data_IF_606945831370
#
_entry.id   IF_606945831370
#
_cell.length_a   1.000
_cell.length_b   1.000
_cell.length_c   1.000
_cell.angle_alpha   90.00
_cell.angle_beta   90.00
_cell.angle_gamma   90.00
#
_symmetry.space_group_name_H-M   'P 1'
#
loop_
_entity.id
_entity.type
_entity.pdbx_description
1 polymer ?
#
# COMPACT_ATOMS: atom_id res chain seq x y z
N UNK A 1 -13.72 11.32 23.02
CA UNK A 1 -12.41 12.69 22.49
C UNK A 1 -13.55 13.16 21.49
N UNK A 2 -13.28 14.02 21.00
CA UNK A 2 -13.63 15.22 19.94
C UNK A 2 -12.98 14.85 18.42
N UNK A 3 -13.37 14.95 17.63
CA UNK A 3 -12.38 14.66 16.27
C UNK A 3 -11.74 16.19 15.65
N UNK A 4 -10.53 15.39 15.07
CA UNK A 4 -9.98 16.67 14.53
C UNK A 4 -9.69 16.55 13.09
N UNK A 5 -9.40 17.03 12.17
CA UNK A 5 -9.33 16.91 10.67
C UNK A 5 -8.53 17.74 10.55
N UNK A 6 -7.17 17.14 9.80
CA UNK A 6 -6.38 18.13 9.28
C UNK A 6 -5.87 17.78 7.90
N UNK A 7 -6.04 18.51 7.42
CA UNK A 7 -6.21 18.68 5.71
C UNK A 7 -4.64 19.48 5.26
N UNK A 8 -3.21 19.59 5.80
CA UNK A 8 -2.45 20.28 5.60
C UNK A 8 -1.20 19.81 4.79
N UNK A 9 -0.40 20.15 4.35
CA UNK A 9 0.73 19.68 3.69
C UNK A 9 1.37 18.98 4.54
N UNK A 10 1.89 19.84 5.77
CA UNK A 10 2.50 19.50 6.70
C UNK A 10 1.50 19.04 7.92
N UNK A 11 0.99 17.31 8.24
CA UNK A 11 0.37 17.39 8.64
C UNK A 11 1.19 16.86 10.30
N UNK A 12 2.22 16.65 10.10
CA UNK A 12 3.23 16.31 11.33
C UNK A 12 3.47 17.16 11.87
N UNK A 13 3.44 18.58 11.74
CA UNK A 13 3.40 19.39 12.56
C UNK A 13 2.24 19.39 13.95
N UNK A 14 0.86 19.35 13.63
CA UNK A 14 -0.55 19.25 14.65
C UNK A 14 -0.49 17.89 15.35
N UNK A 15 -0.17 16.86 14.39
CA UNK A 15 -0.44 15.39 15.48
C UNK A 15 -0.02 15.73 16.78
N UNK A 16 1.01 15.88 16.97
CA UNK A 16 1.40 16.15 18.26
C UNK A 16 0.72 17.27 19.39
N UNK A 17 0.13 18.66 18.46
CA UNK A 17 -0.84 19.12 19.58
C UNK A 17 -2.11 19.10 19.64
N UNK A 18 -2.54 17.52 18.98
CA UNK A 18 -3.73 17.45 19.02
C UNK A 18 -4.28 15.99 20.11
N UNK A 19 -3.70 15.82 21.52
CA UNK A 19 -3.47 14.62 21.60
C UNK A 19 -4.92 14.02 22.80
N UNK A 20 -5.45 15.27 22.72
CA UNK A 20 -7.19 14.78 23.17
C UNK A 20 -8.14 14.94 22.02
N UNK A 21 -7.80 14.60 20.60
CA UNK A 21 -8.40 14.34 20.06
C UNK A 21 -8.47 13.27 18.98
N UNK A 22 -9.38 12.54 18.56
CA UNK A 22 -8.93 11.66 17.72
C UNK A 22 -9.05 12.41 16.33
N UNK A 23 -7.81 11.42 15.46
CA UNK A 23 -7.91 12.38 14.24
C UNK A 23 -7.79 12.06 13.20
N UNK A 24 -8.45 12.51 11.77
CA UNK A 24 -8.45 11.98 10.48
C UNK A 24 -7.06 13.27 9.95
N UNK A 25 -6.32 12.41 8.98
CA UNK A 25 -5.60 13.16 8.01
C UNK A 25 -6.21 13.23 6.72
N UNK A 26 -6.44 14.31 6.24
CA UNK A 26 -6.81 13.64 4.99
C UNK A 26 -5.81 14.83 3.73
N UNK A 27 -6.41 14.01 2.51
CA UNK A 27 -5.17 14.84 1.29
C UNK A 27 -5.29 16.27 1.16
N UNK A 28 -4.90 17.35 1.23
CA UNK A 28 -4.82 18.93 0.87
C UNK A 28 -5.41 19.49 -0.69
N UNK A 29 -5.33 17.96 -1.54
CA UNK A 29 -5.02 18.07 -3.01
C UNK A 29 -6.54 17.44 -2.82
N UNK A 30 -7.41 17.19 -2.19
CA UNK A 30 -8.32 16.81 -2.61
C UNK A 30 -9.44 17.92 -3.34
N UNK A 31 -10.56 17.42 -4.35
CA UNK A 31 -11.47 18.48 -4.81
C UNK A 31 -12.17 19.12 -3.33
N UNK A 32 -12.63 19.64 -3.68
CA UNK A 32 -13.90 20.75 -2.68
C UNK A 32 -14.88 19.60 -2.56
N UNK A 33 -15.54 19.23 -3.55
CA UNK A 33 -17.30 18.25 -3.81
C UNK A 33 -16.16 16.94 -2.98
N UNK A 34 -14.61 16.68 -2.72
CA UNK A 34 -14.52 15.38 -2.13
C UNK A 34 -14.08 15.58 -0.82
N UNK A 35 -13.62 16.53 -0.11
CA UNK A 35 -13.60 17.02 1.14
C UNK A 35 -15.25 17.69 1.53
N UNK A 36 -15.51 17.82 0.94
CA UNK A 36 -17.17 18.13 1.88
C UNK A 36 -18.20 16.91 1.91
N UNK A 37 -17.44 15.97 1.07
CA UNK A 37 -18.43 14.45 1.55
C UNK A 37 -16.75 13.82 2.59
N UNK A 38 -16.19 13.98 2.62
CA UNK A 38 -15.25 12.89 3.76
C UNK A 38 -15.57 14.15 5.41
N UNK A 39 -15.76 15.62 4.84
CA UNK A 39 -16.08 16.21 6.25
C UNK A 39 -18.04 15.92 6.71
N UNK A 40 -18.58 15.53 5.61
CA UNK A 40 -19.91 15.28 6.18
C UNK A 40 -20.10 13.96 6.74
N UNK A 41 -19.22 12.74 6.90
CA UNK A 41 -19.25 11.65 7.21
C UNK A 41 -18.02 11.75 8.30
N UNK A 42 -17.37 12.89 9.05
CA UNK A 42 -16.25 12.52 9.83
C UNK A 42 -16.65 13.24 11.42
N UNK A 43 -18.06 13.98 11.41
CA UNK A 43 -18.07 14.18 12.95
C UNK A 43 -17.30 15.17 13.48
N UNK A 44 -16.58 16.04 12.59
CA UNK A 44 -15.31 16.43 13.26
C UNK A 44 -15.90 17.86 14.33
N UNK A 45 -14.83 18.39 14.87
CA UNK A 45 -14.96 19.10 15.62
C UNK A 45 -13.65 20.56 15.81
N UNK A 46 -12.65 20.09 15.28
CA UNK A 46 -11.85 20.98 14.89
C UNK A 46 -11.29 20.59 13.50
N UNK A 47 -11.05 21.70 12.56
CA UNK A 47 -10.32 21.42 11.21
C UNK A 47 -8.91 22.03 11.47
N UNK A 48 -7.88 21.63 11.08
CA UNK A 48 -6.51 22.25 10.67
C UNK A 48 -6.44 22.09 9.42
N UNK A 49 -5.86 23.23 8.43
CA UNK A 49 -5.83 23.66 7.60
C UNK A 49 -4.16 24.47 7.41
N UNK A 50 -3.46 24.39 6.08
CA UNK A 50 -2.38 25.72 5.98
C UNK A 50 -2.86 26.83 6.47
N UNK A 51 -3.83 27.52 6.12
CA UNK A 51 -4.50 28.86 5.98
C UNK A 51 -5.31 28.98 7.49
N UNK A 52 -4.99 27.78 8.59
CA UNK A 52 -6.18 28.22 9.87
C UNK A 52 -6.55 27.12 10.05
N UNK A 53 -7.01 27.27 11.40
CA UNK A 53 -8.48 26.73 12.53
C UNK A 53 -9.37 27.18 12.08
N UNK A 54 -10.23 26.18 12.17
CA UNK A 54 -11.81 26.35 12.22
C UNK A 54 -11.96 25.31 13.08
N UNK A 55 -12.99 25.49 14.11
CA UNK A 55 -13.65 24.96 15.04
C UNK A 55 -15.14 25.07 14.87
N UNK A 56 -16.07 23.53 15.58
CA UNK A 56 -17.31 23.96 15.45
C UNK A 56 -17.81 23.14 16.84
N UNK A 57 -19.36 23.00 17.29
CA UNK A 57 -19.63 22.33 18.41
C UNK A 57 -19.68 20.63 17.59
N UNK A 58 -18.75 19.91 17.55
CA UNK A 58 -18.71 18.42 16.93
C UNK A 58 -19.19 17.27 18.38
N UNK A 59 -19.67 16.55 18.15
CA UNK A 59 -20.45 15.26 18.70
C UNK A 59 -19.07 14.45 19.63
N UNK A 60 -19.15 13.88 20.75
CA UNK A 60 -18.14 13.29 21.27
C UNK A 60 -18.25 12.00 20.23
N UNK A 61 -17.12 11.77 19.49
CA UNK A 61 -16.23 10.43 18.85
C UNK A 61 -16.13 8.93 19.78
N UNK A 62 -16.46 9.13 21.29
CA UNK A 62 -16.11 7.74 21.94
C UNK A 62 -14.02 7.98 21.82
N UNK A 63 -13.90 6.35 22.27
CA UNK A 63 -12.25 6.74 22.65
C UNK A 63 -11.72 6.59 21.39
N UNK A 64 -11.88 6.58 19.87
CA UNK A 64 -11.04 6.31 19.36
C UNK A 64 -10.23 7.47 18.62
N UNK A 65 -8.67 7.11 18.76
CA UNK A 65 -7.87 7.73 18.38
C UNK A 65 -7.68 8.07 17.32
N UNK A 66 -7.86 7.08 16.02
CA UNK A 66 -7.23 7.30 14.42
C UNK A 66 -8.84 6.85 13.67
N UNK A 67 -8.82 7.97 13.07
CA UNK A 67 -10.82 7.63 11.88
C UNK A 67 -9.84 7.63 10.23
N UNK A 68 -9.53 6.42 9.85
CA UNK A 68 -9.00 6.38 8.27
C UNK A 68 -10.39 6.33 7.24
N UNK A 69 -10.15 6.41 5.93
CA UNK A 69 -11.11 6.41 4.73
C UNK A 69 -9.99 5.61 4.27
N UNK A 70 -10.58 4.79 3.62
CA UNK A 70 -10.41 3.98 2.02
C UNK A 70 -11.30 5.06 0.99
N UNK A 71 -10.78 4.99 -0.43
CA UNK A 71 -11.79 4.78 -1.71
C UNK A 71 -12.27 3.56 -1.88
N UNK A 72 -13.29 3.41 -1.65
CA UNK A 72 -14.31 2.30 -1.96
C UNK A 72 -14.21 1.79 -3.67
N UNK A 73 -13.64 0.52 -3.94
CA UNK A 73 -13.92 0.86 -5.01
C UNK A 73 -15.09 0.60 -6.01
N UNK A 74 -16.26 0.92 -5.62
CA UNK A 74 -17.27 1.33 -5.81
C UNK A 74 -17.80 2.68 -5.70
N UNK A 75 -17.35 3.63 -5.30
CA UNK A 75 -17.04 5.05 -5.39
C UNK A 75 -17.20 5.57 -3.87
N UNK A 76 -18.00 4.77 -2.98
CA UNK A 76 -17.88 5.30 -1.52
C UNK A 76 -16.93 5.24 -0.76
N UNK A 77 -16.30 6.00 0.01
CA UNK A 77 -15.52 5.78 1.17
C UNK A 77 -15.65 5.19 2.23
N UNK A 78 -15.04 3.86 2.45
CA UNK A 78 -15.37 3.09 3.97
C UNK A 78 -14.38 3.94 4.85
N UNK A 79 -15.11 4.32 5.92
CA UNK A 79 -14.48 4.98 7.49
C UNK A 79 -14.02 3.59 8.47
N UNK A 80 -12.79 3.31 9.01
CA UNK A 80 -12.39 2.64 9.97
C UNK A 80 -12.04 3.80 10.94
N UNK A 81 -12.13 3.66 12.29
CA UNK A 81 -12.08 3.82 14.07
C UNK A 81 -10.97 3.00 14.39
N UNK A 82 -9.98 3.82 15.26
CA UNK A 82 -9.27 2.50 15.85
C UNK A 82 -9.06 3.39 17.39
N UNK A 83 -8.85 2.69 18.79
CA UNK A 83 -8.55 3.23 19.68
C UNK A 83 -6.85 3.33 20.05
N UNK A 84 -6.90 4.66 20.88
CA UNK A 84 -5.42 4.50 20.85
C UNK A 84 -4.51 3.18 21.97
N UNK A 85 -5.45 1.97 22.37
CA UNK A 85 -4.70 0.83 22.67
C UNK A 85 -4.24 0.11 21.46
N UNK A 86 -5.19 0.10 20.42
CA UNK A 86 -5.14 -0.64 18.93
C UNK A 86 -3.80 -0.14 17.94
N UNK A 87 -3.59 1.34 18.49
CA UNK A 87 -2.15 2.30 17.91
C UNK A 87 -1.11 1.95 18.38
N UNK A 88 -1.34 1.68 20.00
CA UNK A 88 -0.18 1.30 20.72
C UNK A 88 0.43 -0.32 20.52
N UNK A 89 -0.34 -1.15 20.36
CA UNK A 89 -0.19 -2.64 20.24
C UNK A 89 0.81 -1.97 18.71
N UNK A 90 0.06 -1.77 17.33
CA UNK A 90 0.30 -1.19 16.25
C UNK A 90 1.87 -0.96 15.96
N UNK A 91 2.52 0.12 17.09
CA UNK A 91 3.33 0.72 17.13
C UNK A 91 4.44 -0.44 18.10
N UNK A 92 4.46 -0.40 18.93
CA UNK A 92 5.13 -2.24 19.31
C UNK A 92 5.83 -3.02 18.69
N UNK A 93 4.56 -3.95 18.02
CA UNK A 93 4.88 -4.84 17.15
C UNK A 93 5.37 -4.50 15.53
N UNK A 94 5.28 -3.56 15.15
CA UNK A 94 5.91 -2.81 14.14
C UNK A 94 7.53 -2.22 14.66
N UNK A 95 7.99 -1.88 15.44
CA UNK A 95 9.07 -1.71 16.59
C UNK A 95 9.55 -2.68 16.64
N UNK A 96 9.31 -4.15 17.23
CA UNK A 96 9.68 -5.38 17.26
C UNK A 96 10.52 -5.71 16.08
N UNK A 97 9.55 -5.88 15.02
CA UNK A 97 9.63 -6.28 14.09
C UNK A 97 10.98 -5.77 12.91
N UNK A 98 11.00 -4.25 13.20
CA UNK A 98 12.14 -4.01 12.20
C UNK A 98 13.10 -3.59 12.98
N UNK A 99 13.27 -3.86 14.78
CA UNK A 99 14.13 -3.44 15.52
C UNK A 99 14.56 -2.01 15.32
N UNK A 100 13.49 -1.23 15.60
CA UNK A 100 13.30 -0.11 15.47
C UNK A 100 13.92 0.68 17.21
N UNK A 101 14.91 1.74 17.00
CA UNK A 101 15.75 2.45 17.91
C UNK A 101 15.50 3.62 17.96
N UNK A 102 15.84 5.08 18.57
CA UNK A 102 16.63 6.19 18.82
C UNK A 102 17.21 6.33 18.26
N UNK A 103 18.21 5.06 17.73
CA UNK A 103 19.14 5.71 16.98
C UNK A 103 19.15 5.45 15.45
N UNK A 104 17.38 4.98 15.21
CA UNK A 104 17.40 5.08 13.58
C UNK A 104 16.61 6.60 13.29
N UNK A 105 17.01 6.72 11.99
CA UNK A 105 17.20 8.15 11.34
C UNK A 105 15.68 7.66 10.32
N UNK A 106 14.35 7.77 9.93
CA UNK A 106 13.55 8.12 8.97
C UNK A 106 13.38 8.95 8.51
N UNK A 107 13.74 8.99 6.92
CA UNK A 107 12.94 9.48 6.23
C UNK A 107 11.40 9.45 5.49
N UNK A 108 10.74 10.20 5.64
CA UNK A 108 9.46 10.05 5.28
C UNK A 108 8.96 10.81 4.05
N UNK A 109 8.37 9.81 2.97
CA UNK A 109 8.37 10.48 1.63
C UNK A 109 6.71 10.23 1.29
N UNK A 110 6.36 8.82 2.14
CA UNK A 110 4.93 8.44 1.71
C UNK A 110 3.98 9.35 2.84
N UNK A 111 2.86 9.94 2.06
CA UNK A 111 1.42 11.12 2.71
C UNK A 111 0.85 10.38 4.36
N UNK A 112 0.89 11.17 4.76
CA UNK A 112 0.63 11.06 6.20
C UNK A 112 -0.86 10.86 5.74
N UNK A 113 -1.71 10.87 4.87
CA UNK A 113 -3.41 10.79 4.79
C UNK A 113 -3.30 9.76 4.36
N UNK A 114 -2.20 8.59 4.33
CA UNK A 114 -2.36 7.48 3.40
C UNK A 114 -1.68 6.51 4.80
N UNK A 115 -2.52 5.36 5.06
CA UNK A 115 -2.02 4.36 5.92
C UNK A 115 -0.44 3.85 6.40
N UNK A 116 -0.16 3.63 4.94
CA UNK A 116 1.34 3.14 4.74
C UNK A 116 2.01 4.42 5.56
N UNK A 117 1.91 5.98 5.07
CA UNK A 117 2.73 6.91 5.63
C UNK A 117 2.57 7.23 7.16
N UNK A 118 0.80 7.02 7.68
CA UNK A 118 0.66 6.78 9.00
C UNK A 118 1.54 6.00 9.98
N UNK A 119 1.54 4.14 9.66
CA UNK A 119 1.93 3.87 10.01
C UNK A 119 3.61 3.84 10.27
N UNK A 120 4.30 3.79 9.21
CA UNK A 120 5.39 4.26 10.09
C UNK A 120 5.96 5.39 10.43
N UNK A 121 5.16 6.42 9.86
CA UNK A 121 5.28 7.66 11.21
C UNK A 121 5.31 7.23 12.88
N UNK A 122 4.14 6.42 13.23
CA UNK A 122 3.31 6.04 14.16
C UNK A 122 4.60 5.30 15.11
N UNK A 123 5.23 4.38 14.24
CA UNK A 123 6.25 3.40 14.66
C UNK A 123 7.47 4.50 15.04
N UNK A 124 8.11 4.60 14.18
CA UNK A 124 9.13 5.68 14.22
C UNK A 124 9.48 6.62 15.13
N UNK A 125 7.92 6.93 15.62
CA UNK A 125 7.85 8.24 16.91
C UNK A 125 8.14 7.67 18.22
N UNK A 126 6.93 6.31 17.90
CA UNK A 126 6.98 5.63 19.57
C UNK A 126 8.10 4.56 19.32
N UNK A 127 9.13 4.41 18.58
CA UNK A 127 10.43 4.23 18.96
C UNK A 127 11.53 4.92 19.62
N UNK A 128 11.39 6.65 18.92
CA UNK A 128 12.17 7.58 19.22
C UNK A 128 12.86 7.93 18.11
N UNK A 129 12.79 7.59 17.31
CA UNK A 129 13.72 7.85 16.32
C UNK A 129 13.97 9.21 15.24
N UNK A 130 14.60 9.78 14.84
CA UNK A 130 14.56 11.05 14.09
C UNK A 130 13.59 11.00 12.64
N UNK A 131 12.92 11.72 12.98
CA UNK A 131 12.38 11.91 11.53
C UNK A 131 12.56 13.22 10.90
N UNK A 132 12.46 12.91 8.99
CA UNK A 132 12.67 13.49 8.51
C UNK A 132 11.87 13.60 7.53
N UNK A 133 10.91 14.24 6.94
CA UNK A 133 9.50 14.66 5.88
C UNK A 133 10.12 15.50 4.44
N UNK A 134 10.23 14.93 3.78
CA UNK A 134 10.97 15.38 2.28
C UNK A 134 10.04 14.68 1.00
N UNK A 135 11.30 15.59 -0.39
CA UNK A 135 10.35 14.84 -1.83
C UNK A 135 10.93 13.92 -1.55
N UNK A 136 10.60 13.30 -2.37
CA UNK A 136 11.40 11.89 -3.23
C UNK A 136 12.45 12.21 -4.42
N UNK A 137 11.99 13.27 -4.75
CA UNK A 137 13.00 14.02 -5.74
C UNK A 137 14.01 15.10 -5.10
N UNK A 138 14.72 14.87 -4.15
CA UNK A 138 15.45 15.83 -2.60
C UNK A 138 16.87 14.81 -2.47
N UNK A 139 17.33 14.79 -3.65
CA UNK A 139 18.40 13.70 -3.33
C UNK A 139 19.55 13.87 -2.61
N UNK A 140 20.02 15.02 -2.72
CA UNK A 140 20.86 15.63 -2.05
C UNK A 140 20.41 16.03 0.03
N UNK A 141 19.09 16.23 -0.32
CA UNK A 141 19.04 15.93 0.88
C UNK A 141 18.56 14.60 1.99
N UNK A 142 18.00 13.90 1.18
CA UNK A 142 18.19 12.17 1.56
C UNK A 142 18.90 11.35 2.27
N UNK A 143 20.72 11.98 0.93
CA UNK A 143 21.04 11.41 1.39
C UNK A 143 22.64 12.26 2.54
N UNK A 144 22.47 13.83 2.73
CA UNK A 144 23.22 14.37 3.90
C UNK A 144 22.47 13.65 5.06
N UNK A 145 21.32 13.57 5.46
CA UNK A 145 19.90 12.76 6.26
C UNK A 145 20.62 11.62 6.62
N UNK A 146 20.39 11.03 5.70
CA UNK A 146 21.34 9.51 5.95
C UNK A 146 20.52 8.39 5.91
N UNK A 147 19.36 8.12 6.09
CA UNK A 147 18.25 7.84 6.52
C UNK A 147 18.48 6.05 7.34
N UNK A 148 18.22 5.67 8.42
CA UNK A 148 19.17 3.93 8.52
C UNK A 148 17.47 3.11 8.03
N UNK A 149 16.55 3.68 7.51
CA UNK A 149 15.82 2.55 7.19
C UNK A 149 14.75 3.51 5.99
N UNK A 150 13.90 3.29 5.01
CA UNK A 150 12.89 3.72 3.95
C UNK A 150 12.07 2.71 4.53
N UNK A 151 10.95 2.91 4.35
CA UNK A 151 9.62 2.84 4.17
C UNK A 151 8.71 3.17 2.82
N UNK A 152 8.63 2.46 2.01
CA UNK A 152 8.24 2.79 0.40
C UNK A 152 7.38 2.01 -0.31
N UNK A 153 6.56 2.45 -1.51
CA UNK A 153 6.31 1.71 -2.75
C UNK A 153 7.56 1.68 -3.65
N UNK A 154 6.98 0.03 -4.53
CA UNK A 154 8.33 0.02 -5.32
C UNK A 154 8.70 0.98 -6.20
N UNK A 155 7.94 1.78 -6.86
CA UNK A 155 8.58 2.71 -7.81
C UNK A 155 9.38 3.93 -6.74
N UNK A 156 9.23 4.06 -5.72
CA UNK A 156 9.91 4.91 -5.00
C UNK A 156 11.34 4.05 -4.85
N UNK A 157 11.40 2.62 -4.17
CA UNK A 157 11.75 2.00 -4.13
C UNK A 157 13.14 1.53 -5.46
N UNK A 158 12.68 1.91 -6.23
CA UNK A 158 14.01 1.61 -7.68
C UNK A 158 14.57 3.44 -7.61
N UNK A 159 13.89 4.06 -7.36
CA UNK A 159 14.47 5.56 -7.49
C UNK A 159 15.35 5.56 -5.86
N UNK A 160 15.52 5.27 -4.94
CA UNK A 160 15.95 5.62 -3.77
C UNK A 160 17.28 4.25 -3.68
N UNK A 161 16.61 3.41 -4.53
CA UNK A 161 17.84 2.14 -4.55
C UNK A 161 19.27 2.81 -5.65
N UNK A 162 19.16 3.97 -6.02
CA UNK A 162 20.23 4.56 -6.83
C UNK A 162 21.21 5.40 -6.03
N UNK A 163 20.33 5.84 -4.83
CA UNK A 163 21.19 7.26 -3.68
C UNK A 163 21.95 6.38 -3.22
N UNK A 164 22.68 7.50 -2.45
CA UNK A 164 23.99 6.76 -1.60
C UNK A 164 23.25 7.28 0.39
N UNK A 165 23.32 6.08 0.54
CA UNK A 165 22.82 6.15 2.10
C UNK A 165 23.69 4.48 2.92
N UNK A 166 24.71 5.41 3.40
CA UNK A 166 26.00 4.13 3.58
C UNK A 166 25.31 3.75 4.89
N UNK A 167 24.39 4.08 5.62
CA UNK A 167 23.83 3.64 6.96
C UNK A 167 22.16 3.58 7.14
N UNK A 168 22.08 2.76 5.67
CA UNK A 168 20.45 2.21 5.43
C UNK A 168 20.70 0.70 5.92
N UNK A 169 20.18 0.60 7.05
CA UNK A 169 20.36 -0.81 7.75
C UNK A 169 18.75 -1.82 6.42
N UNK A 170 18.01 -1.40 5.92
CA UNK A 170 16.63 -2.00 5.64
C UNK A 170 16.04 -0.88 4.75
N UNK A 171 15.39 -1.53 3.65
CA UNK A 171 14.39 -1.10 2.86
C UNK A 171 13.23 -1.78 2.98
N UNK A 172 11.21 -1.17 3.25
CA UNK A 172 10.51 -1.80 3.69
C UNK A 172 9.64 -1.11 2.07
N UNK A 173 8.99 -2.18 1.42
CA UNK A 173 8.09 -1.82 0.09
C UNK A 173 6.78 -2.65 0.53
N UNK A 174 6.04 -1.67 0.10
CA UNK A 174 4.81 -1.97 0.18
C UNK A 174 3.28 -1.06 -0.49
N UNK A 175 2.00 -1.51 -0.36
CA UNK A 175 1.09 -1.36 -0.69
C UNK A 175 0.98 -0.73 -2.06
N UNK A 176 2.18 -1.86 -2.88
CA UNK A 176 1.75 -2.06 -4.13
C UNK A 176 2.54 -3.56 -4.29
N UNK A 177 2.37 -4.16 -5.75
CA UNK A 177 2.53 -5.13 -5.97
C UNK A 177 4.44 -5.06 -6.59
N UNK A 178 5.42 -5.89 -6.20
CA UNK A 178 6.43 -5.28 -6.70
C UNK A 178 6.57 -6.89 -7.49
N UNK A 179 7.51 -6.78 -8.69
CA UNK A 179 8.41 -8.36 -9.74
C UNK A 179 9.35 -8.74 -8.88
N UNK A 180 9.71 -10.01 -9.08
CA UNK A 180 10.91 -10.55 -8.51
C UNK A 180 12.21 -9.86 -9.35
N UNK A 181 11.81 -9.85 -10.80
CA UNK A 181 12.73 -8.83 -11.46
C UNK A 181 13.67 -7.72 -10.68
N UNK A 182 12.39 -6.73 -10.53
CA UNK A 182 12.63 -5.55 -9.88
C UNK A 182 13.01 -5.35 -8.33
N UNK A 183 12.25 -6.54 -7.60
CA UNK A 183 12.62 -6.50 -6.13
C UNK A 183 14.46 -7.33 -5.96
N UNK A 184 14.57 -8.06 -7.37
CA UNK A 184 16.05 -8.58 -7.25
C UNK A 184 17.12 -6.96 -7.63
N UNK A 185 17.02 -5.85 -8.61
CA UNK A 185 17.76 -4.82 -8.79
C UNK A 185 17.57 -4.15 -7.56
N UNK A 186 16.25 -4.22 -6.76
CA UNK A 186 17.11 -3.09 -5.83
C UNK A 186 17.96 -3.82 -5.02
N UNK A 187 17.58 -4.91 -4.04
CA UNK A 187 18.03 -5.71 -3.57
C UNK A 187 19.48 -5.49 -3.55
N UNK A 188 20.03 -6.01 -5.02
CA UNK A 188 21.22 -5.71 -5.95
C UNK A 188 21.83 -4.68 -5.50
N UNK A 189 21.30 -3.37 -5.90
CA UNK A 189 22.05 -1.69 -6.04
C UNK A 189 22.08 -1.45 -4.49
N UNK A 190 20.97 -1.71 -3.39
CA UNK A 190 21.46 -1.07 -1.90
C UNK A 190 22.11 -1.87 -1.36
N UNK A 191 21.97 -3.38 -1.16
CA UNK A 191 23.35 -3.77 -0.60
C UNK A 191 22.43 -4.23 0.85
N UNK A 192 21.87 -4.15 1.24
CA UNK A 192 20.73 -4.21 2.56
C UNK A 192 19.43 -5.14 2.52
N UNK A 193 19.08 -5.26 3.22
CA UNK A 193 17.67 -6.31 3.28
C UNK A 193 16.18 -5.42 2.25
N UNK A 194 15.85 -6.52 1.58
CA UNK A 194 14.38 -5.58 0.89
C UNK A 194 13.53 -6.39 1.92
N UNK A 195 12.62 -5.65 2.55
CA UNK A 195 11.56 -6.02 2.86
C UNK A 195 10.02 -5.80 2.34
N UNK A 196 9.36 -6.84 1.78
CA UNK A 196 8.77 -7.24 1.01
C UNK A 196 7.51 -7.31 1.85
N UNK A 197 6.17 -6.19 2.07
CA UNK A 197 5.21 -6.43 2.90
C UNK A 197 4.06 -6.28 2.34
N UNK A 198 2.87 -6.49 3.22
CA UNK A 198 1.58 -6.45 3.04
C UNK A 198 0.83 -5.20 4.58
N UNK A 199 -0.36 -5.39 3.78
CA UNK A 199 -1.24 -4.11 5.37
C UNK A 199 -2.03 -3.56 4.50
N UNK A 200 -3.28 -3.10 5.69
CA UNK A 200 -4.53 -2.82 5.35
C UNK A 200 -4.73 -2.05 6.42
N UNK A 201 -5.52 -0.94 5.45
CA UNK A 201 -6.23 0.24 7.09
C UNK A 201 -7.22 -0.66 7.64
N UNK A 202 -7.64 -1.69 7.28
CA UNK A 202 -8.96 -2.28 8.26
C UNK A 202 -8.58 -3.13 9.37
N UNK A 203 -7.12 -3.36 9.35
CA UNK A 203 -6.46 -4.15 10.01
C UNK A 203 -5.02 -2.88 10.84
N UNK A 204 -5.17 -1.77 10.73
CA UNK A 204 -4.28 -0.56 10.87
C UNK A 204 -3.09 -0.77 10.46
N UNK A 205 -2.56 -0.88 9.18
CA UNK A 205 -1.55 -1.05 8.38
C UNK A 205 -0.90 -2.14 8.58
N UNK A 206 0.21 -2.44 9.12
CA UNK A 206 1.37 -4.12 8.37
C UNK A 206 0.38 -5.01 9.46
N UNK A 207 0.25 -6.28 8.56
CA UNK A 207 0.03 -7.35 8.82
C UNK A 207 0.81 -8.80 8.47
N UNK A 208 1.23 -8.65 7.38
CA UNK A 208 2.33 -9.65 6.90
C UNK A 208 3.57 -8.95 6.16
N UNK A 209 5.07 -9.44 7.07
CA UNK A 209 6.16 -9.03 5.93
C UNK A 209 7.03 -10.39 6.10
N UNK A 210 8.25 -9.75 5.14
CA UNK A 210 9.43 -10.34 5.50
C UNK A 210 9.82 -10.46 6.63
N UNK A 211 10.91 -11.03 7.33
CA UNK A 211 11.43 -10.88 8.82
C UNK A 211 12.77 -9.76 7.86
N UNK A 212 13.05 -8.81 9.27
CA UNK A 212 14.24 -8.13 8.93
C UNK A 212 15.67 -9.11 8.92
N UNK A 213 15.92 -9.72 10.10
CA UNK A 213 16.57 -11.00 10.35
C UNK A 213 15.68 -12.24 9.75
N UNK A 214 16.55 -13.05 9.04
CA UNK A 214 16.18 -14.26 8.50
C UNK A 214 16.08 -14.30 6.87
N UNK A 215 15.48 -15.25 6.75
CA UNK A 215 15.27 -15.64 5.15
C UNK A 215 14.41 -14.32 4.68
N UNK A 216 14.42 -13.39 3.37
CA UNK A 216 13.42 -12.66 2.94
C UNK A 216 12.91 -13.91 1.74
N UNK A 217 11.99 -14.58 2.12
CA UNK A 217 11.49 -14.85 0.30
C UNK A 217 11.46 -14.36 -0.47
N UNK A 218 11.55 -14.42 -1.78
CA UNK A 218 11.52 -13.62 -2.88
C UNK A 218 10.18 -14.44 -3.34
N UNK A 219 9.16 -13.77 -4.51
CA UNK A 219 8.15 -13.86 -4.13
C UNK A 219 7.36 -13.58 -3.08
N UNK A 220 7.19 -13.72 -2.09
CA UNK A 220 6.21 -13.80 -0.42
C UNK A 220 5.90 -12.54 -0.37
N UNK A 221 4.91 -12.40 0.68
CA UNK A 221 5.28 -10.77 1.55
C UNK A 221 5.28 -11.21 2.94
N UNK A 222 5.91 -12.53 2.58
CA UNK A 222 6.72 -13.00 4.45
C UNK A 222 5.26 -13.56 5.17
N UNK A 223 6.17 -13.40 6.62
CA UNK A 223 5.00 -13.84 7.30
C UNK A 223 4.19 -13.35 8.63
N UNK A 224 3.27 -13.55 9.58
CA UNK A 224 2.24 -12.98 10.08
C UNK A 224 2.87 -11.96 11.21
N UNK A 225 2.36 -10.81 11.70
CA UNK A 225 3.16 -9.88 12.28
C UNK A 225 2.19 -9.27 13.34
N UNK A 226 2.05 -9.70 14.13
CA UNK A 226 0.86 -9.47 15.35
C UNK A 226 -0.69 -9.88 15.10
N UNK A 227 -0.28 -10.71 13.53
CA UNK A 227 -2.06 -11.07 13.42
C UNK A 227 -2.07 -12.46 13.49
N UNK A 228 -3.51 -12.85 13.81
CA UNK A 228 -4.06 -14.37 13.54
C UNK A 228 -4.21 -14.43 12.23
N UNK A 229 -3.80 -15.45 11.12
CA UNK A 229 -4.24 -15.22 9.78
C UNK A 229 -4.96 -16.48 9.35
N UNK A 230 -5.90 -16.61 8.63
CA UNK A 230 -6.55 -18.05 7.87
C UNK A 230 -6.82 -17.63 6.28
N UNK A 231 -6.22 -18.91 5.64
CA UNK A 231 -6.47 -19.36 4.29
C UNK A 231 -7.68 -20.26 4.42
N UNK A 232 -8.81 -19.05 3.32
CA UNK A 232 -9.78 -19.98 3.39
C UNK A 232 -10.03 -21.09 2.48
N UNK A 233 -10.65 -21.86 2.03
CA UNK A 233 -11.17 -22.99 1.31
C UNK A 233 -11.28 -22.10 -0.50
N UNK A 234 -11.71 -20.92 -0.13
CA UNK A 234 -11.39 -20.14 -1.74
C UNK A 234 -10.31 -19.52 -1.76
N UNK A 235 -9.33 -20.08 -0.98
CA UNK A 235 -7.81 -19.04 -0.67
C UNK A 235 -7.86 -17.49 -0.75
N UNK A 236 -8.92 -17.31 0.03
CA UNK A 236 -9.09 -15.63 0.62
C UNK A 236 -8.11 -15.36 1.66
N UNK A 237 -7.62 -14.88 1.81
CA UNK A 237 -6.85 -14.08 3.14
C UNK A 237 -7.79 -13.39 3.95
N UNK A 238 -8.07 -14.37 5.47
CA UNK A 238 -8.33 -13.79 6.19
C UNK A 238 -8.14 -13.50 7.40
N UNK A 239 -8.00 -12.47 8.30
CA UNK A 239 -7.60 -11.36 9.09
C UNK A 239 -7.91 -11.14 10.69
N UNK A 240 -7.32 -11.85 11.65
CA UNK A 240 -8.24 -11.31 12.86
C UNK A 240 -6.99 -10.97 14.24
N UNK A 241 -7.42 -10.07 14.99
CA UNK A 241 -6.06 -10.20 16.24
C UNK A 241 -7.03 -8.64 16.90
N UNK A 242 -6.22 -8.21 17.69
CA UNK A 242 -6.42 -6.81 18.64
C UNK A 242 -5.93 -5.81 17.90
N UNK A 243 -5.58 -5.66 16.57
CA UNK A 243 -5.63 -4.40 15.89
C UNK A 243 -7.00 -4.22 14.28
N UNK A 244 -7.72 -5.30 14.68
CA UNK A 244 -8.74 -4.91 13.69
C UNK A 244 -9.74 -4.14 13.96
N UNK A 245 -10.15 -3.11 13.08
CA UNK A 245 -11.07 -2.59 13.19
C UNK A 245 -12.48 -3.21 13.69
N UNK A 246 -12.91 -4.73 13.48
CA UNK A 246 -13.80 -5.17 14.70
C UNK A 246 -13.84 -6.26 15.29
N UNK A 247 -14.60 -6.87 15.92
CA UNK A 247 -14.26 -8.33 16.46
C UNK A 247 -14.40 -9.26 15.47
N UNK A 248 -13.32 -10.21 15.23
CA UNK A 248 -13.90 -12.00 14.50
C UNK A 248 -12.79 -11.65 13.55
N UNK A 249 -13.28 -12.20 12.14
CA UNK A 249 -12.72 -12.34 11.23
C UNK A 249 -13.02 -11.73 9.93
N UNK A 250 -11.74 -10.73 9.43
CA UNK A 250 -11.76 -10.11 8.03
C UNK A 250 -11.00 -10.66 6.83
N UNK A 251 -12.27 -10.78 5.86
CA UNK A 251 -11.88 -11.48 4.43
C UNK A 251 -11.66 -10.32 3.63
N UNK A 252 -9.67 -9.86 3.41
CA UNK A 252 -9.26 -8.79 2.72
C UNK A 252 -9.68 -8.82 1.55
N UNK A 253 -10.30 -9.92 0.64
CA UNK A 253 -10.28 -10.13 -0.89
C UNK A 253 -9.31 -10.44 -0.98
N UNK A 254 -7.91 -10.29 -0.96
CA UNK A 254 -6.80 -10.67 -1.26
C UNK A 254 -6.85 -12.37 -1.52
N UNK A 255 -6.63 -13.05 -2.63
CA UNK A 255 -6.17 -14.18 -2.80
C UNK A 255 -4.90 -15.07 -2.61
N UNK A 256 -4.50 -16.01 -1.62
CA UNK A 256 -3.42 -16.35 -1.44
C UNK A 256 -3.31 -17.49 -1.34
N UNK A 257 -1.84 -17.89 -1.32
CA UNK A 257 -1.04 -19.15 -0.87
C UNK A 257 -0.39 -19.44 0.24
N UNK A 258 -0.10 -20.19 1.57
CA UNK A 258 0.64 -20.04 2.40
C UNK A 258 1.19 -21.44 2.09
N UNK A 259 3.19 -21.55 2.06
CA UNK A 259 3.49 -22.73 2.30
C UNK A 259 4.21 -23.07 3.85
N UNK A 260 4.37 -24.30 3.51
CA UNK A 260 4.80 -25.21 4.71
C UNK A 260 5.57 -24.26 6.15
N UNK A 261 6.46 -23.37 5.60
CA UNK A 261 7.24 -22.66 6.70
C UNK A 261 6.30 -21.31 6.73
N UNK A 262 4.89 -21.19 6.69
CA UNK A 262 4.19 -19.88 6.87
C UNK A 262 4.19 -18.39 5.85
N UNK A 263 4.88 -19.05 5.32
CA UNK A 263 5.01 -17.68 3.92
C UNK A 263 4.16 -17.79 3.64
N UNK A 264 3.50 -16.39 3.13
CA UNK A 264 2.65 -15.95 2.30
C UNK A 264 2.54 -15.19 0.97
N UNK A 265 2.11 -16.07 -0.22
CA UNK A 265 2.52 -15.25 -1.35
C UNK A 265 0.77 -14.91 -1.95
N UNK A 266 1.04 -13.51 -2.30
CA UNK A 266 -0.35 -12.96 -3.24
C UNK A 266 -0.29 -13.41 -4.33
N UNK A 267 -2.33 -14.49 -4.91
CA UNK A 267 -2.16 -14.89 -5.87
C UNK A 267 -2.59 -13.77 -6.93
N UNK A 268 -3.45 -12.90 -5.91
CA UNK A 268 -4.47 -11.65 -6.54
C UNK A 268 -5.21 -10.95 -5.89
N UNK A 269 -6.26 -10.86 -6.37
CA UNK A 269 -7.76 -10.06 -6.13
C UNK A 269 -9.08 -10.89 -6.22
N UNK A 270 -9.57 -11.46 -5.44
CA UNK A 270 -11.00 -11.72 -5.48
C UNK A 270 -11.77 -11.20 -6.77
N UNK A 271 -12.11 -10.06 -6.54
CA UNK A 271 -12.48 -9.13 -7.76
C UNK A 271 -12.21 -8.88 -8.78
N UNK A 272 -10.79 -9.15 -9.01
CA UNK A 272 -10.25 -8.76 -10.45
C UNK A 272 -10.25 -9.79 -10.82
N UNK A 273 -10.32 -10.95 -10.68
CA UNK A 273 -10.32 -12.62 -11.65
C UNK A 273 -11.42 -12.04 -12.93
N UNK A 274 -10.48 -12.26 -13.61
CA UNK A 274 -11.52 -12.33 -15.23
C UNK A 274 -11.87 -13.80 -15.24
N UNK A 275 -13.51 -13.71 -15.30
CA UNK A 275 -13.95 -15.51 -15.29
C UNK A 275 -14.24 -15.67 -16.66
N UNK A 276 -13.67 -16.13 -17.66
CA UNK A 276 -13.69 -16.67 -19.17
C UNK A 276 -14.70 -17.76 -19.11
N UNK A 277 -15.60 -17.66 -19.70
CA UNK A 277 -16.45 -19.29 -19.83
C UNK A 277 -16.18 -20.26 -18.16
N UNK A 278 -16.21 -19.88 -17.12
CA UNK A 278 -15.85 -20.47 -15.65
C UNK A 278 -14.75 -20.91 -15.25
N UNK A 279 -13.72 -20.52 -16.04
CA UNK A 279 -12.22 -20.71 -15.79
C UNK A 279 -12.02 -18.68 -14.95
N UNK A 280 -11.39 -19.00 -13.87
CA UNK A 280 -11.16 -18.34 -12.93
C UNK A 280 -9.47 -17.32 -13.71
N UNK A 281 -9.33 -16.88 -14.02
CA UNK A 281 -7.92 -16.17 -14.18
C UNK A 281 -7.57 -15.13 -13.46
N UNK A 282 -6.45 -15.02 -12.92
CA UNK A 282 -5.98 -13.85 -12.50
C UNK A 282 -4.98 -13.46 -13.08
N UNK A 283 -5.50 -12.02 -12.96
CA UNK A 283 -4.51 -11.00 -13.83
C UNK A 283 -3.57 -10.69 -13.31
N UNK A 284 -2.57 -10.93 -12.33
CA UNK A 284 -1.51 -10.71 -11.68
C UNK A 284 -0.91 -11.73 -11.99
N UNK A 285 -0.85 -12.52 -11.70
CA UNK A 285 -0.30 -14.06 -12.16
C UNK A 285 0.09 -13.72 -13.44
N UNK A 286 -0.60 -13.57 -14.30
CA UNK A 286 -0.74 -13.15 -16.16
C UNK A 286 0.69 -11.64 -16.31
N UNK A 287 0.24 -11.15 -15.46
CA UNK A 287 1.20 -9.66 -15.70
C UNK A 287 2.74 -9.93 -15.10
N UNK A 288 2.49 -11.06 -14.11
CA UNK A 288 4.26 -11.31 -13.82
C UNK A 288 4.65 -12.18 -14.10
N UNK A 289 4.06 -13.18 -15.59
CA UNK A 289 4.59 -14.17 -16.23
C UNK A 289 5.38 -12.96 -17.84
N UNK A 290 4.12 -12.08 -17.96
CA UNK A 290 4.57 -11.32 -19.07
C UNK A 290 5.54 -10.50 -18.62
N UNK A 291 5.44 -9.83 -17.76
CA UNK A 291 7.02 -9.04 -17.34
C UNK A 291 8.31 -9.83 -17.34
N UNK A 292 7.94 -11.17 -16.51
CA UNK A 292 9.04 -12.17 -16.87
C UNK A 292 9.66 -12.57 -18.23
N UNK A 293 9.04 -12.18 -19.19
CA UNK A 293 9.30 -13.08 -20.35
C UNK A 293 9.83 -11.78 -21.20
N UNK A 294 9.24 -10.63 -21.39
CA UNK A 294 9.45 -9.15 -21.87
C UNK A 294 10.37 -8.10 -21.05
N UNK A 295 12.09 -8.46 -21.33
CA UNK A 295 12.79 -7.12 -19.93
C UNK A 295 12.14 -5.88 -20.79
N UNK A 296 11.68 -5.45 -22.00
CA UNK A 296 11.68 -4.57 -22.49
C UNK A 296 9.87 -3.94 -21.99
N UNK A 297 9.52 -4.73 -21.15
CA UNK A 297 7.51 -4.39 -20.83
C UNK A 297 8.17 -3.74 -19.46
N UNK A 298 8.23 -2.52 -18.92
CA UNK A 298 8.35 -2.14 -17.51
C UNK A 298 7.11 -2.13 -16.67
N UNK A 299 6.19 -1.89 -17.51
CA UNK A 299 4.69 -2.07 -16.33
C UNK A 299 3.52 -2.41 -17.89
N UNK A 300 2.44 -3.80 -17.26
CA UNK A 300 1.40 -4.01 -17.94
C UNK A 300 0.36 -4.17 -16.87
N UNK A 301 -1.26 -3.75 -17.56
CA UNK A 301 -2.30 -4.67 -16.63
C UNK A 301 -2.94 -5.55 -17.33
N UNK A 302 -3.60 -6.31 -16.99
CA UNK A 302 -4.37 -7.38 -17.64
C UNK A 302 -5.84 -7.06 -16.68
N UNK A 303 -6.90 -6.72 -17.59
CA UNK A 303 -8.19 -6.50 -16.94
C UNK A 303 -9.21 -7.28 -18.44
N UNK A 304 -10.61 -7.45 -17.62
CA UNK A 304 -11.57 -7.51 -18.39
C UNK A 304 -13.01 -8.20 -17.36
N UNK A 305 -14.00 -8.58 -17.58
CA UNK A 305 -15.35 -9.57 -16.95
C UNK A 305 -14.95 -10.70 -17.58
N UNK A 306 -15.21 -11.04 -18.71
CA UNK A 306 -15.45 -12.12 -19.63
C UNK A 306 -14.81 -12.46 -20.75
N UNK A 307 -13.49 -11.64 -20.74
CA UNK A 307 -12.49 -11.68 -21.85
C UNK A 307 -11.61 -10.62 -21.77
N UNK A 308 -10.05 -11.43 -21.83
CA UNK A 308 -9.00 -10.74 -21.55
C UNK A 308 -8.61 -9.64 -22.21
N UNK A 309 -8.02 -8.40 -21.39
CA UNK A 309 -7.49 -7.32 -22.66
C UNK A 309 -6.15 -7.46 -21.39
N UNK A 310 -4.90 -6.57 -22.19
CA UNK A 310 -3.87 -5.92 -21.82
C UNK A 310 -3.50 -4.92 -22.41
N UNK A 311 -3.05 -3.92 -21.18
CA UNK A 311 -2.39 -2.60 -21.85
C UNK A 311 -0.71 -2.87 -21.42
N UNK A 312 0.08 -2.39 -22.19
CA UNK A 312 1.38 -2.18 -21.74
C UNK A 312 2.43 -1.07 -22.12
N UNK A 313 3.33 -0.79 -21.44
CA UNK A 313 4.73 -0.12 -21.56
C UNK A 313 5.43 -0.85 -21.98
N UNK A 314 6.47 -0.63 -23.03
CA UNK A 314 7.42 -1.28 -23.72
C UNK A 314 7.55 -1.28 -24.80
N UNK A 315 8.69 -1.48 -25.78
CA UNK A 315 8.93 -1.58 -27.22
C UNK A 315 8.89 -2.76 -27.66
N UNK A 316 8.03 -3.84 -27.01
CA UNK A 316 7.31 -4.98 -27.87
C UNK A 316 6.14 -4.82 -28.95
N UNK A 317 6.29 -5.30 -29.85
CA UNK A 317 5.05 -5.44 -30.63
C UNK A 317 3.91 -6.19 -29.74
N UNK A 318 2.38 -5.35 -30.22
CA UNK A 318 1.19 -6.03 -29.95
C UNK A 318 1.29 -6.77 -30.81
N UNK A 319 1.80 -7.75 -31.26
CA UNK A 319 1.65 -9.09 -32.16
C UNK A 319 2.33 -9.99 -31.15
N UNK A 320 3.31 -9.47 -30.59
CA UNK A 320 4.73 -10.67 -29.77
C UNK A 320 3.73 -10.83 -28.58
N UNK A 321 3.07 -9.89 -27.73
CA UNK A 321 2.36 -9.77 -26.63
C UNK A 321 1.54 -10.48 -26.80
N UNK A 322 0.52 -10.56 -28.22
CA UNK A 322 -0.95 -11.45 -28.07
C UNK A 322 -0.36 -12.70 -28.43
N UNK A 323 0.65 -12.65 -28.94
CA UNK A 323 1.60 -14.61 -29.03
C UNK A 323 1.46 -15.23 -28.02
N UNK A 324 2.50 -14.45 -27.12
CA UNK A 324 2.70 -14.99 -25.78
C UNK A 324 1.35 -15.29 -24.52
N UNK A 325 0.46 -14.32 -24.43
CA UNK A 325 -0.48 -14.74 -23.89
C UNK A 325 -1.44 -15.23 -24.40
N UNK A 326 -1.40 -15.71 -25.47
CA UNK A 326 -2.21 -16.86 -26.22
C UNK A 326 -2.09 -17.98 -25.97
N UNK A 327 -0.30 -18.26 -25.78
CA UNK A 327 0.13 -19.47 -25.34
C UNK A 327 -0.08 -19.83 -24.08
N UNK A 328 -0.09 -18.81 -23.50
CA UNK A 328 -0.58 -19.37 -21.73
C UNK A 328 -1.37 -19.80 -21.37
N UNK A 329 -2.51 -20.21 -21.72
CA UNK A 329 -3.52 -21.32 -21.70
C UNK A 329 -4.17 -20.56 -23.24
N UNK A 330 -5.29 -21.79 -23.54
CA UNK A 330 -6.45 -21.66 -24.18
C UNK A 330 -7.54 -20.23 -24.19
N UNK A 331 -7.88 -19.80 -22.78
CA UNK A 331 -8.42 -19.33 -21.98
C UNK A 331 -7.75 -17.80 -22.20
N UNK A 332 -6.09 -17.70 -22.23
CA UNK A 332 -6.16 -16.23 -21.71
C UNK A 332 -5.62 -15.27 -23.16
N UNK A 333 -6.63 -15.70 -24.47
CA UNK A 333 -6.53 -15.16 -25.64
C UNK A 333 -6.98 -14.20 -25.88
N UNK A 334 -6.05 -12.51 -25.67
CA UNK A 334 -6.63 -11.53 -25.29
C UNK A 334 -7.64 -11.10 -26.77
N UNK A 335 -8.56 -10.37 -26.29
CA UNK A 335 -9.77 -9.43 -27.07
C UNK A 335 -8.89 -8.39 -27.88
N UNK A 336 -8.25 -7.66 -26.98
CA UNK A 336 -7.18 -6.38 -27.23
C UNK A 336 -6.08 -6.69 -26.35
N UNK A 337 -4.70 -6.26 -26.78
CA UNK A 337 -3.59 -6.08 -26.51
C UNK A 337 -3.17 -4.24 -27.15
N UNK A 338 -2.39 -3.69 -26.44
CA UNK A 338 -2.15 -2.12 -26.56
C UNK A 338 -1.12 -1.83 -26.19
N UNK A 339 0.06 -1.28 -26.96
CA UNK A 339 0.60 -0.55 -26.13
C UNK A 339 0.53 0.77 -26.13
N UNK A 340 1.03 1.94 -24.85
CA UNK A 340 0.58 2.67 -24.34
C UNK A 340 2.10 3.77 -23.75
N UNK A 341 1.88 4.52 -23.57
CA UNK A 341 3.12 5.42 -23.01
C UNK A 341 3.05 5.32 -21.63
N UNK A 342 2.11 5.51 -21.10
CA UNK A 342 1.31 5.61 -19.69
C UNK A 342 0.51 4.64 -19.70
N UNK A 343 0.39 3.65 -18.25
CA UNK A 343 -0.96 3.51 -17.73
C UNK A 343 -1.68 3.97 -17.06
N UNK A 344 -2.65 4.01 -16.93
CA UNK A 344 -3.80 5.16 -16.59
C UNK A 344 -4.03 4.58 -14.60
N UNK A 345 -3.01 5.54 -13.62
CA UNK A 345 -3.14 4.73 -11.99
C UNK A 345 -4.18 5.83 -11.69
N UNK A 346 -4.81 5.77 -10.71
CA UNK A 346 -5.74 6.26 -9.27
C UNK A 346 -4.64 7.43 -8.72
N UNK A 347 -5.12 8.69 -7.90
CA UNK A 347 -4.20 9.38 -7.12
C UNK A 347 -3.37 8.99 -6.23
N UNK A 348 -2.81 7.74 -6.12
CA UNK A 348 -2.68 6.91 -4.72
C UNK A 348 -1.29 5.93 -5.91
N UNK A 349 -1.12 6.36 -7.10
CA UNK A 349 -0.37 5.27 -8.12
C UNK A 349 -0.74 3.61 -8.38
N UNK A 350 -1.71 3.63 -8.01
CA UNK A 350 -2.84 2.34 -8.12
C UNK A 350 -3.45 2.33 -9.79
N UNK A 351 -2.95 1.30 -10.76
CA UNK A 351 -3.63 0.52 -11.77
C UNK A 351 -5.23 0.51 -11.03
N UNK A 352 -6.32 0.96 -12.04
CA UNK A 352 -7.38 0.91 -11.80
C UNK A 352 -8.30 -0.16 -12.75
N UNK A 353 -8.07 -1.96 -12.25
CA UNK A 353 -8.84 -2.64 -13.78
C UNK A 353 -9.62 -2.04 -13.91
N UNK A 354 -11.11 -1.91 -13.45
CA UNK A 354 -12.23 -1.68 -13.12
C UNK A 354 -12.04 -0.22 -14.26
N UNK A 355 -11.38 0.60 -14.02
CA UNK A 355 -11.30 1.98 -15.09
C UNK A 355 -11.34 1.96 -16.19
N UNK A 356 -9.87 0.56 -16.51
CA UNK A 356 -9.59 0.29 -17.90
C UNK A 356 -10.72 -0.32 -18.60
N UNK A 357 -11.48 -1.71 -17.66
CA UNK A 357 -12.74 -1.95 -18.62
C UNK A 357 -13.20 -1.24 -19.06
N UNK A 358 -14.40 0.05 -17.92
CA UNK A 358 -15.10 0.70 -18.55
C UNK A 358 -14.44 1.79 -19.65
N UNK A 359 -12.99 2.02 -19.89
CA UNK A 359 -12.19 2.94 -20.72
C UNK A 359 -12.19 1.81 -22.11
N UNK A 360 -11.92 0.82 -22.46
CA UNK A 360 -11.93 0.01 -23.03
C UNK A 360 -12.92 -0.98 -23.43
N UNK A 361 -13.73 -1.30 -22.96
CA UNK A 361 -15.25 -2.45 -23.09
C UNK A 361 -16.10 -1.27 -24.19
N UNK A 362 -15.87 0.01 -24.83
CA UNK A 362 -16.74 0.02 -25.91
C UNK A 362 -16.60 -0.45 -26.99
#
# INVERSE_FOLDING_TARGET
>A
MKRAVICSRTPWKYINTLPDYSLMIVNPDNTPTRLEYLLSHSDWSLMVTDSGIQERNGPDVGNYRLFHYTSGTTGDSKFYSFTQVQLDIMIEEVRKWYDLTPNDRYYSVMPLWHGHGQLMYFAAQGAGCEIQFGSVRDQKTIEKFNPTFLSVIPDIGKLFSTFNMPDLRFMGLGSAPITDVDYLKIKERIGVPVINRFGCTEYLGLSIANPLYGEQRLGTIGLPVGVDIRVDENKHLCLSGPRLYKEGWYDTGDLVEQDDDGYITILGRAVDQINIRGYKIDPLSIENQLLNHFPGITECAVFGLDRLNCVYVGNETEKEVTTFLSNISSYCKPKMVRSLAEIPKNNIGKVSRTGLTKLYSQ
#
